data_IF_060243262146
#
_entry.id   IF_060243262146
#
_cell.length_a   1.000
_cell.length_b   1.000
_cell.length_c   1.000
_cell.angle_alpha   90.00
_cell.angle_beta   90.00
_cell.angle_gamma   90.00
#
_symmetry.space_group_name_H-M   'P 1'
#
loop_
_entity.id
_entity.type
_entity.pdbx_description
1 polymer ?
#
# COMPACT_ATOMS: atom_id res chain seq x y z
N UNK A 1 1.74 15.60 -17.02
CA UNK A 1 2.52 14.86 -15.77
C UNK A 1 1.66 14.40 -15.24
N UNK A 2 1.47 13.15 -14.96
CA UNK A 2 0.66 12.65 -13.74
C UNK A 2 0.70 13.05 -12.35
N UNK A 3 -0.47 13.51 -11.76
CA UNK A 3 -0.72 14.48 -10.67
C UNK A 3 -0.60 14.06 -9.90
N UNK A 4 -1.13 12.22 -9.69
CA UNK A 4 -1.47 11.96 -8.87
C UNK A 4 -0.69 10.20 -8.88
N UNK A 5 -0.34 9.68 -7.18
CA UNK A 5 -0.29 8.54 -7.39
C UNK A 5 -1.06 7.41 -7.96
N UNK A 6 -0.36 6.53 -8.42
CA UNK A 6 -1.94 5.04 -9.17
C UNK A 6 -2.69 5.03 -7.76
N UNK A 7 -3.56 4.59 -8.07
CA UNK A 7 -4.52 3.98 -7.25
C UNK A 7 -5.22 5.12 -6.07
N UNK A 8 -4.41 6.07 -5.67
CA UNK A 8 -5.09 7.27 -4.59
C UNK A 8 -6.67 7.49 -4.32
N UNK A 9 -7.12 7.85 -5.57
CA UNK A 9 -8.63 8.03 -4.72
C UNK A 9 -9.32 6.71 -4.60
N UNK A 10 -9.11 5.28 -5.19
CA UNK A 10 -9.58 3.77 -4.57
C UNK A 10 -9.13 3.43 -3.14
N UNK A 11 -7.77 4.44 -2.79
CA UNK A 11 -7.08 4.18 -1.39
C UNK A 11 -8.04 5.60 -0.15
N UNK A 12 -8.59 6.07 -0.87
CA UNK A 12 -9.20 6.85 -0.04
C UNK A 12 -10.82 5.90 0.79
N UNK A 13 -10.97 4.98 -0.10
CA UNK A 13 -12.06 4.31 0.42
C UNK A 13 -11.45 3.45 1.17
N UNK A 14 -10.57 2.83 0.90
CA UNK A 14 -9.65 1.59 1.35
C UNK A 14 -9.35 1.69 2.88
N UNK A 15 -8.92 3.14 3.08
CA UNK A 15 -8.07 3.92 4.02
C UNK A 15 -9.35 3.99 5.54
N UNK A 16 -10.45 4.03 4.87
CA UNK A 16 -11.78 4.33 5.74
C UNK A 16 -11.89 3.03 7.30
N UNK A 17 -11.22 2.01 6.80
CA UNK A 17 -10.92 0.81 7.19
C UNK A 17 -10.57 1.15 8.89
N UNK A 18 -9.23 1.88 9.30
CA UNK A 18 -8.65 2.34 10.27
C UNK A 18 -9.08 3.61 10.89
N UNK A 19 -10.20 4.39 10.60
CA UNK A 19 -10.58 5.50 10.95
C UNK A 19 -11.90 5.53 11.79
N UNK A 20 -12.40 6.19 12.58
CA UNK A 20 -14.03 6.11 13.49
C UNK A 20 -14.95 6.79 12.48
N UNK A 21 -15.78 6.23 12.37
CA UNK A 21 -17.26 6.71 11.76
C UNK A 21 -17.12 8.46 11.63
N UNK A 22 -17.33 8.97 9.94
CA UNK A 22 -17.37 10.35 10.44
C UNK A 22 -16.09 11.00 10.28
N UNK A 23 -15.13 10.45 10.47
CA UNK A 23 -13.58 10.88 10.23
C UNK A 23 -13.44 10.57 8.58
N UNK A 24 -12.50 11.41 8.14
CA UNK A 24 -11.88 10.82 6.76
C UNK A 24 -10.60 11.36 6.66
N UNK A 25 -9.60 11.00 6.14
CA UNK A 25 -8.57 10.97 5.62
C UNK A 25 -8.03 11.63 4.68
N UNK A 26 -7.32 12.94 4.51
CA UNK A 26 -7.51 13.61 3.58
C UNK A 26 -5.87 13.17 2.47
N UNK A 27 -5.96 13.78 1.06
CA UNK A 27 -4.86 13.29 0.66
C UNK A 27 -4.32 14.73 0.61
N UNK A 28 -2.87 14.51 0.44
CA UNK A 28 -1.69 15.40 0.50
C UNK A 28 -0.73 15.88 -0.86
N UNK A 29 -0.16 16.61 -1.12
CA UNK A 29 0.75 16.72 -2.07
C UNK A 29 2.36 16.79 -1.20
N UNK A 30 2.81 15.87 -2.22
CA UNK A 30 4.55 15.78 -1.45
C UNK A 30 5.27 17.01 -2.03
N UNK A 31 6.77 16.76 -1.73
CA UNK A 31 7.41 18.35 -2.09
C UNK A 31 7.63 18.29 -3.83
N UNK A 32 7.55 16.98 -4.20
CA UNK A 32 7.74 16.74 -5.60
C UNK A 32 6.36 17.17 -6.38
N UNK A 33 5.47 17.10 -5.87
CA UNK A 33 3.94 18.11 -6.53
C UNK A 33 3.35 16.81 -6.35
N UNK A 34 3.33 15.15 -6.35
CA UNK A 34 2.64 13.91 -6.22
C UNK A 34 1.82 14.12 -5.51
N UNK A 35 0.42 13.55 -5.69
CA UNK A 35 -0.76 13.28 -4.53
C UNK A 35 -0.55 11.95 -4.57
N UNK A 36 -0.76 11.81 -2.99
CA UNK A 36 -0.90 10.43 -2.25
C UNK A 36 -2.00 10.73 -1.10
N UNK A 37 -2.88 9.14 -0.95
CA UNK A 37 -3.75 9.19 0.20
C UNK A 37 -3.12 9.06 1.40
N UNK A 38 -3.52 9.75 3.05
CA UNK A 38 -2.92 9.22 4.06
C UNK A 38 -3.84 8.33 4.61
N UNK A 39 -3.03 7.62 5.32
CA UNK A 39 -3.56 6.35 6.35
C UNK A 39 -2.98 4.97 5.46
N UNK A 40 -2.68 4.90 4.62
CA UNK A 40 -1.91 3.90 3.25
C UNK A 40 -1.37 2.85 4.10
N UNK A 41 -0.19 3.00 4.95
CA UNK A 41 0.32 2.59 5.73
C UNK A 41 -0.45 1.98 7.15
N UNK A 42 -0.93 2.22 7.90
CA UNK A 42 -1.44 2.05 8.76
C UNK A 42 -2.73 0.65 8.15
N UNK A 43 -3.44 0.98 6.99
CA UNK A 43 -4.18 0.24 6.53
C UNK A 43 -3.61 -0.94 5.95
N UNK A 44 -2.45 -0.66 5.16
CA UNK A 44 -1.99 -1.71 4.76
C UNK A 44 -1.36 -2.69 6.44
N UNK A 45 -1.17 -2.21 7.24
CA UNK A 45 -0.81 -2.92 8.10
C UNK A 45 -2.04 -3.70 8.96
N UNK A 46 -3.10 -3.40 8.80
CA UNK A 46 -4.57 -3.83 9.48
C UNK A 46 -4.49 -5.17 8.27
N UNK A 47 -4.45 -4.57 6.82
CA UNK A 47 -5.11 -5.84 5.65
C UNK A 47 -3.81 -6.84 6.07
N UNK A 48 -2.44 -6.51 5.86
CA UNK A 48 -1.78 -7.56 6.86
C UNK A 48 -2.11 -8.66 7.79
N UNK A 49 -3.05 -8.12 8.49
CA UNK A 49 -3.17 -8.41 9.52
C UNK A 49 -4.63 -10.02 9.33
N UNK A 50 -5.07 -9.05 8.61
CA UNK A 50 -6.58 -10.28 8.31
C UNK A 50 -6.01 -10.93 6.99
N UNK A 51 -5.13 -10.95 6.36
CA UNK A 51 -4.03 -11.68 5.26
C UNK A 51 -3.94 -13.20 6.27
N UNK A 52 -3.12 -12.69 7.15
CA UNK A 52 -2.69 -13.37 8.32
C UNK A 52 -3.95 -14.65 8.99
N UNK A 53 -4.83 -13.81 9.49
CA UNK A 53 -6.06 -14.43 9.20
C UNK A 53 -6.61 -15.40 8.87
N UNK A 54 -6.62 -15.48 7.06
CA UNK A 54 -7.08 -16.30 6.36
C UNK A 54 -8.16 -15.64 5.64
N UNK A 55 -7.98 -14.30 5.23
CA UNK A 55 -8.96 -13.38 4.12
C UNK A 55 -8.00 -13.30 3.39
N UNK A 56 -8.65 -13.70 2.08
CA UNK A 56 -8.43 -13.58 0.79
C UNK A 56 -9.11 -12.64 -0.75
N UNK A 57 -8.54 -12.59 -1.75
CA UNK A 57 -9.80 -11.56 -2.58
C UNK A 57 -9.71 -10.41 -2.36
N UNK A 58 -10.23 -10.19 -1.66
CA UNK A 58 -10.60 -8.40 -1.00
C UNK A 58 -9.33 -7.96 -0.85
N UNK A 59 -8.80 -8.37 0.80
CA UNK A 59 -7.83 -8.20 1.05
C UNK A 59 -6.63 -8.33 0.32
N UNK A 60 -6.08 -8.92 -0.55
CA UNK A 60 -5.43 -9.11 -1.54
C UNK A 60 -5.20 -7.63 -2.41
N UNK A 61 -6.63 -7.57 -3.04
CA UNK A 61 -6.45 -6.73 -3.93
C UNK A 61 -6.48 -5.16 -3.26
N UNK A 62 -6.28 -4.88 -2.14
CA UNK A 62 -5.94 -3.67 -1.15
C UNK A 62 -5.19 -3.44 -1.30
N UNK A 63 -4.06 -4.75 -0.99
CA UNK A 63 -2.97 -4.53 -0.60
C UNK A 63 -1.84 -4.24 -1.47
N UNK A 64 -2.47 -5.12 -2.93
CA UNK A 64 -2.07 -4.72 -4.13
C UNK A 64 -2.19 -3.21 -4.70
N UNK A 65 -3.23 -2.71 -4.26
CA UNK A 65 -3.68 -0.59 -4.63
C UNK A 65 -2.84 -0.35 -3.70
N UNK A 66 -2.65 -0.86 -2.56
CA UNK A 66 -1.53 0.34 -1.79
C UNK A 66 0.28 0.35 -2.27
N UNK A 67 0.60 -0.60 -2.97
CA UNK A 67 2.09 -0.56 -3.73
C UNK A 67 2.76 0.30 -3.97
N UNK A 68 1.75 1.02 -5.04
CA UNK A 68 2.41 2.31 -6.15
C UNK A 68 2.35 3.46 -4.35
N UNK A 69 1.13 3.21 -3.55
CA UNK A 69 2.11 4.72 -2.82
C UNK A 69 3.29 4.29 -1.74
N UNK A 70 2.86 3.06 -1.36
CA UNK A 70 4.21 2.39 -0.44
C UNK A 70 5.63 2.49 -0.97
N UNK A 71 5.71 2.28 -2.45
CA UNK A 71 7.09 2.60 -3.47
C UNK A 71 6.99 4.37 -3.14
N UNK A 72 6.35 4.77 -3.81
CA UNK A 72 6.26 6.84 -3.87
C UNK A 72 7.00 7.07 -2.74
N UNK A 73 6.38 6.53 -1.21
CA UNK A 73 7.02 7.18 -0.12
C UNK A 73 8.14 6.56 0.95
N UNK A 74 8.82 5.62 -0.33
CA UNK A 74 9.88 5.05 0.06
C UNK A 74 10.21 4.02 1.28
N UNK A 75 8.47 3.11 1.42
CA UNK A 75 8.52 2.31 2.45
C UNK A 75 9.58 0.88 2.32
N UNK A 76 10.30 0.99 1.02
CA UNK A 76 10.64 -0.29 0.81
C UNK A 76 12.19 0.31 1.04
N UNK A 77 12.47 1.56 0.48
CA UNK A 77 13.78 2.22 1.31
C UNK A 77 14.40 2.07 2.33
N UNK A 78 13.45 1.61 3.26
CA UNK A 78 13.69 1.09 4.73
C UNK A 78 13.82 -0.02 4.83
N UNK A 79 13.12 -0.76 4.50
CA UNK A 79 12.58 -2.26 4.29
C UNK A 79 12.86 -2.88 3.45
N UNK A 80 14.26 -3.10 2.70
CA UNK A 80 13.85 -3.76 1.49
C UNK A 80 13.24 -5.01 1.12
N UNK A 81 12.23 -4.76 -0.27
CA UNK A 81 11.69 -5.81 -0.68
C UNK A 81 12.03 -7.16 -0.16
N UNK A 82 13.01 -7.72 -0.55
CA UNK A 82 13.47 -9.08 -0.56
C UNK A 82 13.41 -9.63 1.14
N UNK A 83 13.76 -8.58 2.16
CA UNK A 83 13.12 -8.86 3.77
C UNK A 83 11.75 -9.17 4.10
N UNK A 84 11.31 -8.83 3.26
CA UNK A 84 9.41 -8.34 3.18
C UNK A 84 9.11 -9.98 2.36
N UNK A 85 9.61 -10.07 1.86
CA UNK A 85 10.02 -11.48 0.89
C UNK A 85 10.25 -12.92 1.74
N UNK A 86 11.34 -13.05 2.02
CA UNK A 86 12.16 -13.54 2.90
C UNK A 86 11.54 -14.09 4.28
N UNK A 87 11.08 -13.33 4.96
CA UNK A 87 9.83 -13.60 6.31
C UNK A 87 9.06 -14.23 6.20
N UNK A 88 8.86 -15.40 7.36
CA UNK A 88 7.35 -15.98 7.72
C UNK A 88 6.37 -15.54 7.66
N UNK A 89 5.92 -14.10 7.57
CA UNK A 89 4.92 -13.28 7.93
C UNK A 89 4.14 -13.41 6.16
N UNK A 90 3.39 -14.25 6.13
CA UNK A 90 2.59 -14.32 4.68
C UNK A 90 2.09 -13.15 4.14
N UNK A 91 1.21 -12.02 4.46
CA UNK A 91 1.05 -11.02 4.51
C UNK A 91 2.07 -9.98 4.31
N UNK A 92 3.01 -10.00 4.77
CA UNK A 92 4.49 -9.53 4.50
C UNK A 92 5.09 -9.49 2.95
N UNK A 93 5.25 -10.99 3.46
CA UNK A 93 5.74 -11.69 2.05
C UNK A 93 4.83 -11.31 0.77
N UNK A 94 3.39 -11.37 0.73
CA UNK A 94 2.81 -11.39 -0.25
C UNK A 94 2.77 -9.63 -0.86
N UNK A 95 2.65 -8.38 0.58
CA UNK A 95 2.96 -7.57 -0.18
C UNK A 95 4.34 -7.27 -0.83
N UNK A 96 6.01 -7.66 -0.42
CA UNK A 96 6.56 -7.85 -0.84
C UNK A 96 6.61 -8.30 -2.38
N UNK A 97 6.15 -9.16 -2.84
CA UNK A 97 6.08 -9.76 -4.22
C UNK A 97 5.11 -8.58 -4.74
N UNK A 98 4.09 -8.26 -4.57
CA UNK A 98 3.28 -7.23 -5.31
C UNK A 98 3.99 -6.00 -5.60
N UNK A 99 5.03 -5.63 -4.15
CA UNK A 99 5.97 -4.67 -4.94
C UNK A 99 6.83 -4.73 -6.03
N UNK A 100 7.44 -6.10 -5.53
CA UNK A 100 8.25 -6.42 -7.10
C UNK A 100 7.80 -6.45 -8.00
N UNK A 101 6.85 -7.13 -8.44
CA UNK A 101 6.25 -7.48 -9.76
C UNK A 101 6.04 -6.13 -9.93
N UNK A 102 5.26 -4.89 -9.11
CA UNK A 102 4.88 -3.59 -9.70
C UNK A 102 6.21 -2.77 -10.42
N UNK A 103 7.64 -2.75 -9.45
CA UNK A 103 9.17 -2.32 -9.99
C UNK A 103 9.52 -2.81 -10.88
N UNK A 104 9.37 -4.39 -11.29
CA UNK A 104 9.62 -5.04 -12.57
C UNK A 104 8.89 -4.27 -14.01
N UNK A 105 7.61 -3.92 -13.62
CA UNK A 105 6.48 -3.38 -14.65
C UNK A 105 7.27 -2.01 -15.08
N UNK A 106 7.68 -1.37 -13.83
CA UNK A 106 8.04 -0.18 -14.07
C UNK A 106 9.46 0.52 -14.87
N UNK A 107 10.14 -0.77 -14.54
CA UNK A 107 11.59 -1.17 -15.65
C UNK A 107 11.99 -1.57 -17.11
N UNK A 108 10.50 -1.81 -17.03
CA UNK A 108 10.40 -2.51 -18.56
C UNK A 108 9.56 -1.60 -19.57
#
# INVERSE_FOLDING_TARGET
MKTSVENTEQLATVNQKVVKDGEVLPSVHLKDGSRVQTGTVATMLYNINLYNAGERERVEKELELAVPTLVKVGLFDLFPIEDWIAGTNPGRRFVGECARNYLSRLGS
#
